data_IF_104144567475
#
_entry.id   IF_104144567475
#
_cell.length_a   1.000
_cell.length_b   1.000
_cell.length_c   1.000
_cell.angle_alpha   90.00
_cell.angle_beta   90.00
_cell.angle_gamma   90.00
#
_symmetry.space_group_name_H-M   'P 1'
#
loop_
_entity.id
_entity.type
_entity.pdbx_description
1 polymer ?
#
# COMPACT_ATOMS: atom_id res chain seq x y z
N UNK A 1 3.78 5.11 5.49
CA UNK A 1 4.01 3.99 5.01
C UNK A 1 5.11 3.74 3.79
N UNK A 2 4.75 3.99 2.63
CA UNK A 2 5.38 3.77 1.55
C UNK A 2 6.66 4.87 1.10
N UNK A 3 6.48 6.09 1.97
CA UNK A 3 7.95 7.35 1.81
C UNK A 3 9.14 6.59 3.53
N UNK A 4 8.62 6.16 3.89
CA UNK A 4 9.39 4.72 5.39
C UNK A 4 10.18 4.17 4.66
N UNK A 5 9.51 3.38 3.87
CA UNK A 5 9.88 2.26 3.00
C UNK A 5 11.42 2.83 1.80
N UNK A 6 10.39 3.71 1.19
CA UNK A 6 11.98 4.16 0.37
C UNK A 6 12.94 5.11 1.12
N UNK A 7 12.90 5.70 2.10
CA UNK A 7 13.73 6.25 3.09
C UNK A 7 14.70 4.82 3.99
N UNK A 8 14.24 3.71 4.21
CA UNK A 8 14.80 2.39 4.50
C UNK A 8 15.54 2.05 3.41
N UNK A 9 15.31 2.19 2.00
CA UNK A 9 15.96 1.53 0.53
C UNK A 9 17.28 2.79 0.43
N UNK A 10 17.07 4.00 0.45
CA UNK A 10 18.27 5.14 0.44
C UNK A 10 19.21 5.01 1.75
N UNK A 11 18.69 4.28 2.59
CA UNK A 11 19.72 4.31 3.64
C UNK A 11 20.01 3.30 3.85
N UNK A 12 20.13 1.71 3.11
CA UNK A 12 20.29 0.94 2.82
C UNK A 12 21.49 1.07 2.11
N UNK A 13 21.03 1.77 0.55
CA UNK A 13 22.31 2.63 -0.13
C UNK A 13 23.63 2.98 0.86
N UNK A 14 23.25 3.97 1.32
CA UNK A 14 23.87 4.73 2.03
C UNK A 14 25.08 3.83 3.08
N UNK A 15 24.51 2.85 3.76
CA UNK A 15 25.16 1.81 4.42
C UNK A 15 26.38 0.96 3.63
N UNK A 16 26.05 0.41 2.08
CA UNK A 16 26.69 -0.24 1.37
C UNK A 16 27.91 0.23 1.10
N UNK A 17 27.63 1.79 1.02
CA UNK A 17 28.93 2.82 1.09
C UNK A 17 30.13 3.00 1.83
N UNK A 18 29.08 3.31 3.04
CA UNK A 18 30.02 3.88 4.05
C UNK A 18 30.00 2.83 5.49
N UNK A 19 29.42 1.56 5.58
CA UNK A 19 29.32 0.83 6.67
C UNK A 19 29.23 1.56 8.04
N UNK A 20 28.06 2.67 8.26
CA UNK A 20 28.16 3.28 9.26
C UNK A 20 26.98 2.73 10.16
N UNK A 21 26.90 2.57 11.52
CA UNK A 21 26.18 2.56 12.60
C UNK A 21 24.80 3.18 12.00
N UNK A 22 24.88 4.51 11.60
CA UNK A 22 23.78 5.71 11.53
C UNK A 22 23.08 4.94 10.70
N UNK A 23 23.51 4.40 9.57
CA UNK A 23 22.67 4.60 8.13
C UNK A 23 21.87 3.20 8.43
N UNK A 24 22.67 2.11 9.22
CA UNK A 24 22.06 0.84 9.78
C UNK A 24 20.56 1.52 10.61
N UNK A 25 20.96 2.40 11.68
CA UNK A 25 19.96 2.52 12.62
C UNK A 25 18.70 3.37 12.04
N UNK A 26 19.18 4.55 11.38
CA UNK A 26 17.80 5.31 10.20
C UNK A 26 17.45 4.29 9.30
N UNK A 27 17.97 3.35 8.98
CA UNK A 27 17.17 2.02 8.14
C UNK A 27 16.21 1.75 9.11
N UNK A 28 16.61 0.89 9.87
CA UNK A 28 15.90 0.19 10.82
C UNK A 28 15.04 1.38 11.39
N UNK A 29 15.26 2.20 11.86
CA UNK A 29 13.91 3.34 12.72
C UNK A 29 13.28 3.31 11.62
N UNK A 30 13.68 3.93 10.27
CA UNK A 30 12.62 3.81 9.27
C UNK A 30 11.92 2.39 8.95
N UNK A 31 12.06 1.33 9.07
CA UNK A 31 11.31 0.32 8.94
C UNK A 31 10.33 0.28 10.33
N UNK A 32 10.92 0.62 11.29
CA UNK A 32 10.56 0.38 12.67
C UNK A 32 8.65 1.16 12.17
N UNK A 33 9.22 2.56 11.63
CA UNK A 33 8.30 3.38 12.04
C UNK A 33 6.94 3.12 11.00
N UNK A 34 7.04 1.73 10.21
CA UNK A 34 6.15 1.23 9.31
C UNK A 34 5.16 0.75 10.56
N UNK A 35 6.04 -0.14 11.27
CA UNK A 35 4.92 -1.11 12.10
C UNK A 35 3.66 0.31 12.99
N UNK A 36 3.80 1.49 13.17
CA UNK A 36 2.71 2.05 13.81
C UNK A 36 1.57 2.40 12.61
N UNK A 37 2.18 2.38 11.70
CA UNK A 37 0.74 2.07 10.26
C UNK A 37 0.09 1.21 10.36
N UNK A 38 0.47 -0.32 10.50
CA UNK A 38 0.15 -1.38 10.16
C UNK A 38 0.96 -2.70 10.87
N UNK A 39 0.08 -3.21 11.91
CA UNK A 39 1.26 -4.38 12.55
C UNK A 39 1.80 -5.66 11.20
N UNK A 40 0.26 -5.32 10.12
CA UNK A 40 0.64 -6.70 9.13
C UNK A 40 2.59 -6.12 7.97
N UNK A 41 2.41 -4.83 8.61
CA UNK A 41 3.80 -4.24 7.75
C UNK A 41 5.12 -5.00 8.42
N UNK A 42 4.98 -5.89 9.11
CA UNK A 42 6.06 -6.74 9.71
C UNK A 42 6.92 -7.41 8.55
N UNK A 43 6.17 -8.00 7.70
CA UNK A 43 6.37 -9.06 6.66
C UNK A 43 6.91 -8.37 5.84
N UNK A 44 6.93 -7.11 5.18
CA UNK A 44 7.49 -6.04 4.50
C UNK A 44 8.35 -5.59 5.43
N UNK A 45 8.91 -5.34 6.09
CA UNK A 45 9.91 -4.67 6.68
C UNK A 45 11.02 -5.92 6.92
N UNK A 46 10.57 -7.39 7.46
CA UNK A 46 11.53 -8.44 7.72
C UNK A 46 12.70 -8.42 7.02
N UNK A 47 11.88 -9.02 5.36
CA UNK A 47 12.99 -9.21 4.44
C UNK A 47 14.12 -8.28 3.81
N UNK A 48 13.64 -6.81 4.00
CA UNK A 48 14.02 -5.89 4.18
C UNK A 48 15.57 -5.67 5.29
N UNK A 49 15.47 -6.04 6.13
CA UNK A 49 16.27 -6.01 7.09
C UNK A 49 17.08 -7.05 6.94
N UNK A 50 16.90 -8.59 6.78
CA UNK A 50 17.48 -9.67 6.66
C UNK A 50 19.02 -9.65 5.69
N UNK A 51 17.75 -8.91 4.16
CA UNK A 51 18.71 -8.96 3.49
C UNK A 51 20.02 -7.72 3.56
N UNK A 52 19.29 -6.61 4.17
CA UNK A 52 20.50 -5.70 4.24
C UNK A 52 21.74 -5.86 5.64
N UNK A 53 21.14 -7.06 6.47
CA UNK A 53 22.07 -7.14 7.64
C UNK A 53 22.66 -8.36 6.72
N UNK A 54 22.32 -9.51 6.16
CA UNK A 54 23.18 -10.28 5.36
C UNK A 54 24.04 -10.12 4.71
N UNK A 55 23.76 -9.19 3.99
CA UNK A 55 24.78 -8.53 3.24
C UNK A 55 25.82 -8.21 3.16
N UNK A 56 26.11 -6.93 5.06
CA UNK A 56 27.34 -6.66 5.70
C UNK A 56 27.70 -7.91 6.33
N UNK A 57 27.11 -8.36 7.13
CA UNK A 57 27.31 -9.74 8.36
C UNK A 57 28.20 -10.47 7.09
N UNK A 58 27.60 -11.19 6.16
CA UNK A 58 28.46 -11.84 4.98
C UNK A 58 30.09 -11.96 4.47
N UNK A 59 29.71 -10.16 3.73
CA UNK A 59 30.76 -9.66 3.39
C UNK A 59 31.95 -10.27 4.16
N UNK A 60 33.24 -10.20 3.96
CA UNK A 60 34.56 -10.40 3.81
C UNK A 60 35.02 -10.73 5.33
N UNK A 61 35.53 -11.42 5.85
CA UNK A 61 36.37 -11.51 7.19
C UNK A 61 35.58 -12.32 8.43
N UNK A 62 35.96 -13.75 8.79
CA UNK A 62 35.35 -14.06 10.34
C UNK A 62 35.32 -13.13 11.14
N UNK A 63 36.62 -12.47 11.65
CA UNK A 63 36.92 -12.30 13.14
C UNK A 63 35.81 -10.46 13.25
N UNK A 64 35.76 -10.58 12.31
CA UNK A 64 34.32 -9.35 12.22
C UNK A 64 32.96 -9.09 11.94
N UNK A 65 32.41 -10.79 12.36
CA UNK A 65 31.53 -11.26 11.64
C UNK A 65 30.27 -10.85 13.15
N UNK A 66 30.86 -10.79 14.12
CA UNK A 66 30.21 -10.70 15.84
C UNK A 66 29.83 -9.50 15.71
N UNK A 67 31.14 -8.27 15.33
CA UNK A 67 30.91 -6.69 15.62
C UNK A 67 29.48 -6.37 14.53
N UNK A 68 29.79 -7.31 13.27
CA UNK A 68 28.57 -6.39 12.71
C UNK A 68 26.99 -7.05 13.08
N UNK A 69 27.04 -8.58 13.50
CA UNK A 69 25.71 -8.61 14.36
C UNK A 69 25.09 -7.75 15.53
N UNK A 70 26.49 -7.90 16.22
CA UNK A 70 26.48 -6.50 17.00
C UNK A 70 25.59 -5.52 16.94
N UNK A 71 26.12 -4.89 15.95
CA UNK A 71 25.66 -3.48 15.29
C UNK A 71 24.10 -3.60 14.61
N UNK A 72 23.86 -4.52 13.80
CA UNK A 72 22.42 -4.82 13.47
C UNK A 72 21.47 -4.70 14.18
N UNK A 73 21.87 -5.46 15.16
CA UNK A 73 21.24 -5.62 16.85
C UNK A 73 20.71 -5.32 17.35
N UNK A 74 21.74 -3.93 17.65
CA UNK A 74 21.80 -2.51 18.16
C UNK A 74 21.26 -1.81 17.24
N UNK A 75 21.30 -1.91 16.33
CA UNK A 75 20.68 -0.59 14.60
C UNK A 75 19.14 -1.21 15.27
N UNK A 76 18.79 -2.47 15.37
CA UNK A 76 17.33 -2.64 14.92
C UNK A 76 16.90 -2.88 16.64
N UNK A 77 17.36 -2.65 17.62
CA UNK A 77 16.99 -2.67 19.26
C UNK A 77 16.42 -1.33 19.28
N UNK A 78 17.51 -0.51 18.90
CA UNK A 78 17.56 0.98 18.87
C UNK A 78 16.44 1.76 17.46
N UNK A 79 16.55 1.20 16.74
CA UNK A 79 15.75 1.84 16.07
C UNK A 79 14.40 1.42 15.86
N UNK A 80 13.76 0.59 15.78
CA UNK A 80 12.02 -0.48 15.84
C UNK A 80 11.99 -0.86 17.30
N UNK A 81 12.77 -1.28 18.27
CA UNK A 81 12.80 -1.68 19.55
C UNK A 81 11.74 -0.63 20.40
N UNK A 82 11.97 0.66 20.43
CA UNK A 82 11.31 1.59 21.75
C UNK A 82 9.56 1.37 20.31
N UNK A 83 9.74 1.68 19.23
CA UNK A 83 8.23 1.51 18.80
C UNK A 83 7.95 0.39 18.92
N UNK A 84 8.59 -0.95 19.11
CA UNK A 84 7.79 -2.23 19.42
C UNK A 84 7.02 -1.95 20.87
N UNK A 85 8.17 -1.69 21.87
CA UNK A 85 7.09 -1.43 23.32
C UNK A 85 6.09 -0.13 23.48
N UNK A 86 6.45 0.56 22.75
CA UNK A 86 5.30 1.54 22.61
C UNK A 86 4.11 1.16 22.21
N UNK A 87 3.63 0.07 21.18
CA UNK A 87 3.04 -0.79 20.44
C UNK A 87 2.60 -1.52 21.43
N UNK A 88 3.39 -2.56 22.05
CA UNK A 88 2.73 -2.73 23.69
C UNK A 88 2.64 -2.65 24.31
N UNK A 89 2.62 -1.37 25.33
CA UNK A 89 1.87 -0.81 26.06
C UNK A 89 0.72 0.16 25.52
N UNK A 90 0.95 0.35 24.00
CA UNK A 90 -0.19 1.12 23.70
C UNK A 90 -1.65 -0.29 23.54
N UNK A 91 -1.27 -1.37 23.48
CA UNK A 91 -2.38 -2.93 23.52
C UNK A 91 -2.42 -2.90 24.54
N UNK A 92 -1.70 -3.00 25.63
CA UNK A 92 -2.31 -3.26 27.03
C UNK A 92 -2.75 -2.16 27.69
N UNK A 93 -2.86 -0.97 27.23
CA UNK A 93 -4.06 -0.01 27.86
C UNK A 93 -5.29 -0.17 26.94
N UNK A 94 -5.75 -0.15 25.73
CA UNK A 94 -6.46 -0.86 25.17
C UNK A 94 -7.21 -1.95 25.14
N UNK A 95 -6.25 -3.24 25.54
CA UNK A 95 -7.19 -4.71 25.62
C UNK A 95 -6.66 -5.79 26.88
N UNK A 96 -5.53 -5.11 28.04
CA UNK A 96 -5.32 -5.52 29.06
C UNK A 96 -4.43 -6.64 28.69
N UNK A 97 -3.50 -6.27 27.55
CA UNK A 97 -3.06 -7.38 26.99
C UNK A 97 -1.92 -6.70 25.95
N UNK A 98 -0.57 -7.12 25.85
CA UNK A 98 0.67 -6.40 24.88
C UNK A 98 0.09 -6.92 23.31
N UNK A 99 0.16 -8.62 23.42
CA UNK A 99 0.03 -9.48 22.28
C UNK A 99 -1.37 -9.22 21.85
N UNK A 100 -2.64 -8.79 22.53
CA UNK A 100 -4.00 -8.74 21.66
C UNK A 100 -3.80 -7.11 20.86
N UNK A 101 -4.65 -7.96 19.27
CA UNK A 101 -4.67 -6.36 18.79
C UNK A 101 -5.66 -6.44 18.45
N UNK A 102 -7.02 -6.50 18.74
CA UNK A 102 -7.97 -6.83 18.50
C UNK A 102 -8.76 -6.90 17.34
N UNK A 103 -8.13 -7.85 16.28
CA UNK A 103 -8.31 -8.74 15.48
C UNK A 103 -9.18 -10.06 15.67
N UNK A 104 -9.31 -10.26 17.05
CA UNK A 104 -9.88 -11.36 17.17
C UNK A 104 -11.36 -11.28 17.42
N UNK A 105 -11.60 -9.50 18.03
CA UNK A 105 -12.91 -8.92 17.69
C UNK A 105 -13.07 -8.42 16.92
N UNK A 106 -12.42 -8.04 15.64
CA UNK A 106 -12.64 -7.81 14.35
C UNK A 106 -13.50 -9.11 13.69
N UNK A 107 -12.79 -10.52 13.88
CA UNK A 107 -13.03 -11.51 13.06
C UNK A 107 -14.47 -11.69 14.05
N UNK A 108 -14.89 -11.82 14.49
CA UNK A 108 -16.14 -12.49 15.51
C UNK A 108 -17.64 -10.94 15.11
N UNK A 109 -16.94 -9.75 15.05
CA UNK A 109 -17.62 -9.09 14.88
C UNK A 109 -18.31 -8.48 13.47
N UNK A 110 -16.84 -8.43 12.76
CA UNK A 110 -17.09 -7.69 11.34
C UNK A 110 -16.71 -8.28 9.95
N UNK A 111 -16.13 -10.17 10.57
CA UNK A 111 -16.66 -10.96 9.29
C UNK A 111 -17.12 -11.82 9.72
N UNK A 112 -17.97 -11.66 10.52
CA UNK A 112 -19.19 -12.72 10.82
C UNK A 112 -18.82 -13.99 11.25
N UNK A 113 -17.59 -13.99 11.88
CA UNK A 113 -17.14 -15.54 12.24
C UNK A 113 -16.01 -15.75 11.85
N UNK A 114 -16.22 -15.61 10.68
CA UNK A 114 -14.75 -16.13 9.76
C UNK A 114 -13.26 -15.59 10.16
N UNK A 115 -12.46 -16.44 10.13
CA UNK A 115 -10.77 -15.81 10.49
C UNK A 115 -10.30 -15.00 9.68
N UNK A 116 -8.76 -14.59 9.91
CA UNK A 116 -8.72 -13.77 9.27
C UNK A 116 -7.50 -14.28 7.87
N UNK A 117 -7.55 -15.49 7.88
CA UNK A 117 -6.63 -16.23 6.90
C UNK A 117 -7.16 -17.29 6.39
N UNK A 118 -8.56 -16.67 6.01
CA UNK A 118 -9.21 -18.25 5.28
C UNK A 118 -9.33 -17.83 3.57
N UNK A 119 -8.55 -17.22 2.54
CA UNK A 119 -8.39 -17.25 1.82
C UNK A 119 -7.40 -17.83 1.06
N UNK A 120 -8.04 -18.43 -0.05
CA UNK A 120 -7.26 -19.17 -1.00
C UNK A 120 -5.62 -18.89 -1.99
N UNK A 121 -4.89 -19.05 -1.43
CA UNK A 121 -3.55 -18.18 -2.25
C UNK A 121 -3.90 -18.03 -3.64
N UNK A 122 -3.57 -18.99 -4.20
CA UNK A 122 -3.46 -19.44 -5.41
C UNK A 122 -4.36 -18.56 -6.07
N UNK A 123 -6.15 -18.97 -5.77
CA UNK A 123 -6.53 -17.81 -6.76
C UNK A 123 -6.66 -16.83 -6.35
N UNK A 124 -6.55 -16.38 -5.15
CA UNK A 124 -6.49 -15.20 -4.66
C UNK A 124 -4.73 -14.41 -5.37
N UNK A 125 -4.28 -14.79 -5.29
CA UNK A 125 -3.09 -13.85 -6.54
C UNK A 125 -3.22 -13.80 -7.63
N UNK A 126 -4.09 -15.19 -8.68
CA UNK A 126 -4.35 -14.96 -9.42
C UNK A 126 -5.30 -13.46 -9.80
N UNK A 127 -6.17 -13.43 -8.74
CA UNK A 127 -7.09 -12.66 -8.85
C UNK A 127 -6.49 -11.16 -8.90
N UNK A 128 -5.23 -10.88 -7.62
CA UNK A 128 -4.44 -9.33 -7.69
C UNK A 128 -3.51 -9.31 -9.25
N UNK A 129 -3.32 -10.34 -9.65
CA UNK A 129 -2.99 -10.12 -10.60
C UNK A 129 -3.61 -9.72 -12.28
N UNK A 130 -4.56 -10.57 -12.14
CA UNK A 130 -5.22 -10.57 -13.50
C UNK A 130 -7.08 -10.60 -13.38
N UNK A 131 -7.79 -10.33 -12.49
CA UNK A 131 -8.91 -9.73 -12.26
C UNK A 131 -9.71 -8.67 -12.85
N UNK A 132 -10.62 -8.98 -13.41
CA UNK A 132 -11.14 -7.60 -13.86
C UNK A 132 -11.53 -6.34 -12.85
N UNK A 133 -11.51 -7.02 -11.72
CA UNK A 133 -12.39 -6.14 -10.52
C UNK A 133 -11.34 -5.28 -9.35
N UNK A 134 -9.75 -6.43 -9.59
CA UNK A 134 -8.40 -5.79 -8.39
C UNK A 134 -7.60 -5.90 -9.01
N UNK A 135 -7.21 -6.61 -10.42
CA UNK A 135 -5.85 -6.26 -10.91
C UNK A 135 -4.94 -5.16 -10.90
N UNK A 136 -3.43 -5.39 -10.21
CA UNK A 136 -2.87 -4.74 -10.07
C UNK A 136 -2.70 -3.68 -11.28
N UNK A 137 -2.61 -4.07 -12.64
CA UNK A 137 -2.11 -3.77 -13.83
C UNK A 137 -3.04 -2.55 -14.47
N UNK A 138 -4.35 -3.26 -13.85
CA UNK A 138 -5.50 -2.36 -14.26
C UNK A 138 -5.44 -0.93 -13.71
N UNK A 139 -5.44 -0.85 -12.05
CA UNK A 139 -5.02 0.20 -11.52
C UNK A 139 -3.99 0.46 -11.51
N UNK A 140 -2.90 0.08 -12.27
CA UNK A 140 -1.65 0.51 -12.36
C UNK A 140 -0.78 0.25 -13.43
N UNK A 141 -1.66 0.90 -15.05
CA UNK A 141 -1.16 0.40 -16.47
C UNK A 141 0.52 0.56 -16.14
N UNK A 142 1.01 1.50 -15.75
CA UNK A 142 2.53 1.88 -15.84
C UNK A 142 3.51 0.58 -15.00
N UNK A 143 2.77 0.07 -14.31
CA UNK A 143 3.29 -1.52 -14.35
C UNK A 143 3.65 -2.53 -15.40
N UNK A 144 2.93 -2.37 -16.39
CA UNK A 144 3.18 -3.20 -17.68
C UNK A 144 4.41 -3.16 -18.18
N UNK A 145 5.39 -1.88 -18.02
CA UNK A 145 6.86 -2.01 -18.20
C UNK A 145 7.34 -2.50 -17.05
N UNK A 146 7.12 -3.10 -16.45
CA UNK A 146 8.13 -3.48 -15.26
C UNK A 146 9.19 -4.61 -15.71
N UNK A 147 8.46 -5.27 -16.30
CA UNK A 147 9.21 -6.57 -16.39
C UNK A 147 10.18 -6.61 -17.89
N UNK A 148 9.80 -5.80 -17.85
CA UNK A 148 11.55 -4.87 -19.25
C UNK A 148 12.50 -4.21 -18.06
N UNK A 149 11.70 -3.55 -17.59
CA UNK A 149 12.91 -3.08 -16.46
C UNK A 149 13.81 -3.53 -15.42
N UNK A 150 13.25 -4.86 -14.85
CA UNK A 150 13.65 -5.26 -13.67
C UNK A 150 14.66 -5.85 -13.75
N UNK A 151 15.10 -6.41 -14.99
CA UNK A 151 16.41 -7.07 -15.54
C UNK A 151 17.47 -6.56 -15.17
N UNK A 152 17.25 -5.51 -15.85
CA UNK A 152 17.84 -4.52 -15.68
C UNK A 152 18.92 -3.52 -14.99
N UNK A 153 17.28 -3.65 -13.65
CA UNK A 153 17.86 -2.70 -12.71
C UNK A 153 18.40 -3.76 -11.55
N UNK A 154 17.96 -5.21 -11.38
CA UNK A 154 19.18 -6.35 -10.84
C UNK A 154 20.15 -6.55 -11.23
N UNK A 155 20.56 -6.20 -12.59
CA UNK A 155 21.86 -6.43 -12.87
C UNK A 155 22.77 -5.04 -12.17
N UNK A 156 22.51 -4.06 -12.35
CA UNK A 156 22.94 -2.61 -11.59
C UNK A 156 23.12 -2.95 -10.07
N UNK A 157 21.31 -3.13 -9.52
CA UNK A 157 21.33 -2.73 -8.01
C UNK A 157 20.86 -3.55 -7.37
N UNK A 158 21.43 -5.41 -7.60
CA UNK A 158 20.99 -6.31 -6.90
C UNK A 158 20.25 -7.03 -5.47
N UNK A 159 21.09 -5.35 -4.60
CA UNK A 159 20.77 -5.86 -3.47
C UNK A 159 19.20 -5.12 -3.55
N UNK A 160 19.25 -4.08 -3.64
CA UNK A 160 18.04 -3.48 -3.95
C UNK A 160 17.33 -3.97 -4.46
N UNK A 161 16.98 -4.66 -5.43
CA UNK A 161 16.03 -5.16 -5.95
C UNK A 161 15.85 -6.50 -5.24
N UNK A 162 16.59 -7.04 -4.74
CA UNK A 162 16.62 -8.45 -3.66
C UNK A 162 15.93 -7.92 -2.20
N UNK A 163 16.23 -6.79 -1.99
CA UNK A 163 15.22 -5.90 -0.52
C UNK A 163 14.20 -5.79 -0.94
N UNK A 164 13.95 -5.04 -1.86
CA UNK A 164 12.58 -4.24 -2.30
C UNK A 164 11.42 -5.69 -2.86
N UNK A 165 11.94 -6.47 -4.01
CA UNK A 165 11.17 -7.52 -4.31
C UNK A 165 10.54 -8.79 -3.24
N UNK A 166 11.62 -8.79 -2.00
CA UNK A 166 11.46 -9.66 -1.32
C UNK A 166 10.41 -9.19 0.01
N UNK A 167 10.48 -7.75 0.04
CA UNK A 167 9.40 -7.00 0.77
C UNK A 167 7.69 -6.84 -0.48
N UNK A 168 7.66 -7.08 -1.36
CA UNK A 168 6.58 -7.05 -2.39
C UNK A 168 5.74 -8.46 -2.29
N UNK A 169 7.17 -9.53 -2.79
CA UNK A 169 6.63 -10.89 -2.69
C UNK A 169 5.80 -11.26 -1.36
N UNK A 170 6.42 -10.86 0.07
CA UNK A 170 6.18 -11.38 1.05
C UNK A 170 4.96 -10.92 1.27
N UNK A 171 4.36 -9.11 1.03
CA UNK A 171 3.22 -8.74 0.97
C UNK A 171 2.10 -9.58 0.07
N UNK A 172 2.57 -10.33 -1.16
CA UNK A 172 1.45 -10.14 -1.95
C UNK A 172 1.02 -12.04 -1.54
N UNK A 173 2.17 -12.81 -1.11
CA UNK A 173 1.62 -13.81 -0.11
C UNK A 173 1.28 -14.26 0.82
N UNK A 174 1.39 -13.05 1.96
CA UNK A 174 0.93 -13.09 3.42
C UNK A 174 -0.81 -12.74 3.14
N UNK A 175 -0.78 -11.23 2.02
CA UNK A 175 -1.92 -11.15 1.94
C UNK A 175 -2.94 -11.95 1.05
N UNK A 176 -2.41 -12.91 0.25
CA UNK A 176 -3.21 -13.42 -0.67
C UNK A 176 -4.37 -14.33 0.26
N UNK A 177 -3.46 -15.72 1.73
CA UNK A 177 -4.80 -15.79 2.41
C UNK A 177 -5.10 -14.79 3.20
N UNK A 178 -5.32 -13.75 3.79
CA UNK A 178 -6.15 -12.63 4.09
C UNK A 178 -7.12 -12.67 3.31
N UNK A 179 -8.42 -12.94 4.50
CA UNK A 179 -10.19 -12.95 4.50
C UNK A 179 -10.93 -11.79 3.30
N UNK A 180 -9.87 -10.93 3.58
CA UNK A 180 -10.02 -9.67 2.98
C UNK A 180 -9.06 -8.82 1.59
N UNK A 181 -8.70 -9.53 1.36
CA UNK A 181 -7.41 -9.35 0.20
C UNK A 181 -7.73 -8.37 -0.59
N UNK A 182 -9.15 -8.23 -1.28
CA UNK A 182 -9.41 -7.39 -1.94
C UNK A 182 -9.81 -5.83 -1.09
N UNK A 183 -9.19 -6.00 -0.25
CA UNK A 183 -9.28 -4.63 0.00
C UNK A 183 -10.80 -4.27 0.16
N UNK A 184 -11.51 -4.79 0.36
CA UNK A 184 -13.41 -5.03 0.25
C UNK A 184 -13.71 -3.24 -0.57
N UNK A 185 -14.14 -2.23 0.13
CA UNK A 185 -14.62 -1.30 -0.45
C UNK A 185 -13.35 0.07 -1.03
N UNK A 186 -12.56 -0.84 -0.98
CA UNK A 186 -11.07 0.00 -1.41
C UNK A 186 -10.76 0.28 -2.84
N UNK A 187 -10.47 1.71 -3.25
CA UNK A 187 -10.16 1.67 -4.90
C UNK A 187 -9.50 0.31 -5.58
N UNK A 188 -8.66 0.23 -4.65
CA UNK A 188 -7.59 -1.44 -5.19
C UNK A 188 -7.08 -2.09 -3.93
N UNK A 189 -6.51 -2.87 -4.58
CA UNK A 189 -5.78 -4.00 -3.40
C UNK A 189 -5.20 -3.43 -2.38
N UNK A 190 -5.53 -2.59 -1.42
CA UNK A 190 -5.58 -1.74 -0.51
C UNK A 190 -3.61 -2.05 0.59
N UNK A 191 -3.70 -3.49 0.81
CA UNK A 191 -2.48 -4.29 1.39
C UNK A 191 -1.29 -3.82 0.45
N UNK A 192 -0.78 -3.88 -1.11
CA UNK A 192 -0.24 -3.50 -1.28
C UNK A 192 0.40 -2.42 -1.90
N UNK A 193 -0.28 -1.59 -1.61
CA UNK A 193 -0.46 0.09 -1.94
C UNK A 193 1.18 0.56 -1.36
N UNK A 194 1.43 0.19 -0.02
CA UNK A 194 3.04 0.41 0.89
C UNK A 194 4.10 -0.13 -0.07
N UNK A 195 3.74 -1.62 -0.77
CA UNK A 195 4.98 -1.94 -1.88
C UNK A 195 4.74 -1.67 -3.19
N UNK A 196 3.66 -1.23 -3.67
CA UNK A 196 3.68 -0.16 -5.13
C UNK A 196 5.27 0.58 -5.63
N UNK A 197 5.44 0.91 -4.52
CA UNK A 197 6.40 2.26 -4.68
C UNK A 197 7.67 1.27 -4.95
N UNK A 198 7.88 0.12 -4.77
CA UNK A 198 9.39 -0.79 -4.94
C UNK A 198 8.56 -1.23 -6.37
N UNK A 199 7.77 -1.69 -6.90
CA UNK A 199 7.48 -1.92 -8.04
C UNK A 199 7.89 -1.06 -9.28
N UNK A 200 7.39 0.40 -9.30
CA UNK A 200 8.11 1.48 -9.86
C UNK A 200 9.27 2.11 -9.82
N UNK A 201 9.98 1.44 -8.72
CA UNK A 201 11.68 1.73 -8.78
C UNK A 201 12.05 1.28 -10.04
N UNK A 202 12.07 0.21 -10.40
CA UNK A 202 12.52 -0.36 -12.03
C UNK A 202 12.52 0.56 -12.95
N UNK A 203 11.29 1.37 -13.12
CA UNK A 203 10.92 2.23 -14.28
C UNK A 203 11.78 3.42 -14.55
N UNK A 204 12.50 4.09 -13.12
CA UNK A 204 13.65 5.00 -13.37
C UNK A 204 14.37 4.77 -14.42
N UNK A 205 14.90 3.07 -14.77
CA UNK A 205 15.87 3.29 -15.93
C UNK A 205 15.21 3.63 -17.11
N UNK A 206 13.77 3.65 -17.51
CA UNK A 206 13.78 4.19 -18.91
C UNK A 206 13.69 5.68 -19.15
N UNK A 207 14.04 6.23 -18.02
CA UNK A 207 14.60 7.84 -17.94
C UNK A 207 16.18 8.23 -18.04
N UNK A 208 16.95 6.86 -17.94
CA UNK A 208 18.46 7.10 -18.03
C UNK A 208 19.01 7.40 -19.11
N UNK A 209 18.32 6.81 -20.15
CA UNK A 209 18.50 6.92 -21.83
C UNK A 209 17.31 7.16 -22.55
N UNK A 210 17.49 7.71 -23.83
CA UNK A 210 17.44 8.52 -24.86
C UNK A 210 16.17 7.31 -25.42
N UNK A 211 14.94 7.44 -25.35
CA UNK A 211 14.34 6.38 -25.88
C UNK A 211 13.60 6.76 -27.13
N UNK A 212 13.23 5.84 -28.48
CA UNK A 212 12.65 5.46 -29.35
C UNK A 212 11.29 5.97 -28.76
N UNK A 213 11.05 7.09 -30.04
CA UNK A 213 9.82 7.94 -30.24
C UNK A 213 8.31 7.52 -29.50
N UNK A 214 8.47 5.91 -30.51
CA UNK A 214 6.88 5.22 -30.47
C UNK A 214 7.47 4.29 -28.66
N UNK A 215 8.64 4.59 -28.27
CA UNK A 215 8.71 3.67 -26.35
C UNK A 215 8.13 5.08 -25.66
N UNK A 216 8.76 6.08 -26.13
CA UNK A 216 8.17 7.49 -25.56
C UNK A 216 7.12 7.77 -25.44
N UNK A 217 5.98 7.56 -26.14
CA UNK A 217 4.46 7.52 -26.60
C UNK A 217 4.05 6.67 -25.87
N UNK A 218 4.39 5.30 -25.99
CA UNK A 218 3.55 4.42 -25.34
C UNK A 218 3.44 4.60 -23.71
N UNK A 219 5.28 5.17 -23.32
CA UNK A 219 5.64 5.64 -22.03
C UNK A 219 4.53 6.33 -21.15
N UNK A 220 4.74 7.18 -22.17
CA UNK A 220 3.86 8.78 -21.61
C UNK A 220 2.21 8.35 -21.50
N UNK A 221 1.80 7.60 -22.33
CA UNK A 221 0.41 7.20 -22.22
C UNK A 221 -0.06 6.37 -21.16
N UNK A 222 0.94 5.31 -20.94
CA UNK A 222 0.59 4.46 -19.93
C UNK A 222 0.91 5.26 -18.13
N UNK A 223 1.45 5.84 -18.03
CA UNK A 223 1.93 7.22 -17.41
C UNK A 223 0.65 8.08 -17.23
N UNK A 224 0.27 8.88 -18.10
CA UNK A 224 -1.17 9.02 -18.10
C UNK A 224 -2.20 8.20 -18.00
N UNK A 225 -2.46 7.42 -17.98
CA UNK A 225 -3.76 6.47 -17.85
C UNK A 225 -4.00 5.80 -16.56
N UNK A 226 -2.35 5.96 -16.36
CA UNK A 226 -2.22 5.43 -14.29
C UNK A 226 -2.79 6.58 -13.76
N UNK A 227 -2.13 7.84 -13.81
CA UNK A 227 -2.65 9.31 -12.86
C UNK A 227 -3.81 9.67 -13.09
N UNK A 228 -4.60 9.21 -13.92
CA UNK A 228 -5.86 9.45 -14.30
C UNK A 228 -6.87 8.28 -13.67
N UNK A 229 -6.36 7.11 -13.60
CA UNK A 229 -7.05 6.35 -13.01
C UNK A 229 -7.10 6.68 -11.52
N UNK A 230 -5.39 6.84 -10.66
CA UNK A 230 -5.53 7.50 -9.68
C UNK A 230 -6.52 8.68 -9.45
N UNK A 231 -6.85 9.50 -10.22
CA UNK A 231 -7.14 10.84 -10.25
C UNK A 231 -8.81 10.21 -9.81
N UNK A 232 -9.02 9.42 -10.69
CA UNK A 232 -10.66 8.69 -10.34
C UNK A 232 -11.17 8.89 -9.74
N UNK A 233 -10.24 7.90 -8.51
CA UNK A 233 -9.96 7.90 -6.66
C UNK A 233 -10.64 8.58 -5.94
N UNK A 234 -9.89 9.77 -5.91
CA UNK A 234 -10.62 10.63 -5.19
C UNK A 234 -11.61 11.34 -5.52
N UNK A 235 -12.24 11.58 -6.60
CA UNK A 235 -13.02 11.81 -7.35
C UNK A 235 -14.69 12.27 -5.86
N UNK A 236 -14.54 10.84 -6.10
CA UNK A 236 -15.86 10.60 -5.42
C UNK A 236 -15.74 9.85 -4.02
N UNK A 237 -16.96 9.65 -2.90
CA UNK A 237 -16.22 8.92 -1.93
C UNK A 237 -15.67 7.49 -2.38
N UNK A 238 -14.32 7.43 -1.89
CA UNK A 238 -13.32 6.06 -2.36
C UNK A 238 -14.36 4.49 -2.24
N UNK A 239 -15.42 4.31 -1.75
CA UNK A 239 -16.26 3.37 -1.29
C UNK A 239 -17.75 2.96 -2.01
N UNK A 240 -18.40 4.29 -2.50
CA UNK A 240 -19.32 4.15 -3.66
C UNK A 240 -19.47 3.03 -4.38
N UNK A 241 -18.52 2.65 -5.29
CA UNK A 241 -18.58 1.50 -6.07
C UNK A 241 -19.15 0.03 -5.18
N UNK A 242 -18.69 0.16 -4.22
CA UNK A 242 -19.14 -1.20 -3.28
C UNK A 242 -20.65 -1.12 -2.82
N UNK A 243 -21.33 0.19 -2.48
CA UNK A 243 -22.23 0.42 -2.34
C UNK A 243 -23.38 -0.01 -3.22
N UNK A 244 -22.79 0.41 -4.78
CA UNK A 244 -23.58 0.64 -5.57
C UNK A 244 -24.50 -0.97 -6.10
N UNK A 245 -23.59 -2.29 -5.71
CA UNK A 245 -23.71 -3.68 -5.75
C UNK A 245 -24.67 -4.06 -4.88
N UNK A 246 -26.10 -5.02 -5.23
CA UNK A 246 -26.83 -5.37 -4.48
C UNK A 246 -26.01 -6.26 -4.09
N UNK A 247 -25.02 -6.93 -4.54
CA UNK A 247 -24.66 -8.88 -4.09
C UNK A 247 -23.11 -8.39 -3.81
N UNK A 248 -22.89 -6.87 -3.39
CA UNK A 248 -21.33 -6.98 -2.28
C UNK A 248 -21.23 -7.90 -1.23
N UNK A 249 -20.52 -8.27 -1.15
CA UNK A 249 -19.35 -9.07 -0.36
C UNK A 249 -18.37 -8.06 0.14
N UNK A 250 -17.87 -8.28 1.82
CA UNK A 250 -16.87 -8.22 2.26
C UNK A 250 -15.47 -8.90 1.62
N UNK A 251 -15.71 -10.69 2.03
CA UNK A 251 -15.57 -11.75 1.10
C UNK A 251 -15.22 -11.77 -0.09
N UNK A 252 -14.13 -11.58 -0.89
CA UNK A 252 -13.97 -11.50 -2.07
C UNK A 252 -14.53 -13.11 -2.69
N UNK A 253 -15.32 -13.65 -2.61
CA UNK A 253 -15.67 -14.91 -3.33
C UNK A 253 -16.48 -15.54 -4.72
N UNK A 254 -15.24 -15.00 -5.53
CA UNK A 254 -15.26 -14.68 -7.08
C UNK A 254 -15.66 -12.69 -7.56
N UNK A 255 -17.02 -12.27 -7.09
CA UNK A 255 -16.92 -11.12 -7.47
C UNK A 255 -16.15 -10.37 -8.37
N UNK A 256 -14.91 -10.38 -8.19
CA UNK A 256 -13.38 -9.89 -8.04
C UNK A 256 -13.51 -10.24 -9.97
N UNK A 257 -14.04 -11.28 -10.32
CA UNK A 257 -13.70 -11.84 -12.16
C UNK A 257 -14.78 -11.47 -12.55
N UNK A 258 -16.09 -11.34 -11.82
CA UNK A 258 -17.13 -10.26 -12.65
C UNK A 258 -16.98 -8.77 -13.14
N UNK A 259 -16.83 -8.42 -14.72
CA UNK A 259 -16.10 -7.30 -14.74
C UNK A 259 -17.23 -6.24 -14.65
N UNK A 260 -18.58 -6.72 -14.93
CA UNK A 260 -19.83 -5.89 -14.21
C UNK A 260 -19.36 -5.09 -12.63
N UNK A 261 -18.78 -6.25 -11.74
CA UNK A 261 -18.46 -5.14 -10.46
C UNK A 261 -17.16 -5.00 -9.67
N UNK A 262 -16.61 -4.50 -11.18
CA UNK A 262 -15.35 -3.70 -10.99
C UNK A 262 -15.47 -2.30 -10.55
N UNK A 263 -15.17 -1.98 -9.63
CA UNK A 263 -15.05 -0.64 -8.80
C UNK A 263 -14.43 0.35 -10.17
N UNK A 264 -13.57 -0.55 -10.74
CA UNK A 264 -12.37 0.50 -11.73
C UNK A 264 -13.68 1.24 -12.99
N UNK A 265 -14.04 0.14 -13.31
CA UNK A 265 -15.01 0.39 -14.73
C UNK A 265 -16.15 1.44 -14.15
N UNK A 266 -17.02 0.61 -13.33
CA UNK A 266 -18.10 1.53 -12.39
C UNK A 266 -17.97 3.07 -12.19
N UNK A 267 -16.37 3.47 -11.79
CA UNK A 267 -15.90 4.57 -11.40
C UNK A 267 -16.13 5.40 -12.63
N UNK A 268 -15.82 4.84 -13.88
CA UNK A 268 -15.46 5.76 -14.76
C UNK A 268 -17.27 5.64 -15.50
N UNK A 269 -18.29 4.98 -15.30
CA UNK A 269 -19.39 5.13 -15.74
C UNK A 269 -20.17 6.11 -14.97
N UNK A 270 -20.19 6.13 -13.53
CA UNK A 270 -20.88 6.88 -12.71
C UNK A 270 -19.69 8.56 -12.90
N UNK A 271 -18.66 8.51 -13.19
CA UNK A 271 -17.93 10.10 -14.10
C UNK A 271 -18.79 10.13 -15.17
N UNK A 272 -19.11 9.39 -16.08
CA UNK A 272 -19.46 10.03 -17.03
C UNK A 272 -21.39 10.31 -17.35
N UNK A 273 -21.85 9.19 -16.72
CA UNK A 273 -23.20 9.36 -16.43
C UNK A 273 -23.69 11.03 -15.74
N UNK A 274 -22.67 11.29 -14.37
CA UNK A 274 -22.51 12.41 -14.02
C UNK A 274 -22.46 13.88 -15.04
N UNK A 275 -21.63 13.73 -15.55
CA UNK A 275 -20.83 14.76 -16.78
C UNK A 275 -22.36 14.76 -17.63
N UNK A 276 -23.32 13.24 -18.31
CA UNK A 276 -23.97 13.59 -18.98
C UNK A 276 -25.48 14.27 -18.50
N UNK A 277 -25.41 14.60 -17.09
CA UNK A 277 -27.13 14.88 -16.51
C UNK A 277 -27.50 14.06 -15.89
N UNK A 278 -27.09 12.89 -15.98
CA UNK A 278 -27.60 11.54 -15.07
C UNK A 278 -27.04 11.60 -13.68
N UNK A 279 -28.28 12.13 -12.78
CA UNK A 279 -27.82 12.25 -11.01
C UNK A 279 -28.17 11.15 -10.54
N UNK A 280 -28.96 10.29 -10.99
CA UNK A 280 -29.83 9.01 -10.03
C UNK A 280 -29.07 7.84 -10.76
N UNK A 281 -27.97 7.48 -9.86
CA UNK A 281 -27.65 6.22 -9.55
C UNK A 281 -27.64 5.20 -8.40
N UNK A 282 -29.15 5.64 -7.82
CA UNK A 282 -29.71 4.82 -6.17
C UNK A 282 -30.65 4.08 -7.13
N UNK A 283 -29.63 2.87 -7.81
CA UNK A 283 -30.50 1.94 -8.40
C UNK A 283 -30.29 0.85 -7.62
N UNK A 284 -29.70 1.10 -6.46
CA UNK A 284 -29.75 -0.01 -5.31
C UNK A 284 -30.53 0.30 -4.56
N UNK A 285 -31.89 -0.06 -4.23
CA UNK A 285 -32.74 -0.60 -3.33
C UNK A 285 -31.49 -1.32 -2.29
N UNK A 286 -31.55 -0.27 -0.97
CA UNK A 286 -30.69 -1.06 0.11
C UNK A 286 -31.68 -2.30 0.77
N UNK A 287 -31.38 -3.16 -0.02
CA UNK A 287 -32.09 -4.81 -0.09
C UNK A 287 -31.71 -5.03 2.35
N UNK A 288 -32.27 -4.50 2.16
CA UNK A 288 -31.86 -5.62 3.74
C UNK A 288 -31.63 -6.90 3.44
N UNK A 289 -30.36 -7.21 3.05
CA UNK A 289 -29.95 -8.48 3.42
C UNK A 289 -29.48 -8.52 4.33
N UNK A 290 -29.74 -9.80 5.06
CA UNK A 290 -28.96 -9.83 6.94
C UNK A 290 -27.63 -10.99 6.22
N UNK A 291 -26.85 -10.27 5.74
CA UNK A 291 -25.40 -10.95 6.56
C UNK A 291 -24.91 -10.42 7.79
N UNK A 292 -24.83 -11.48 8.66
CA UNK A 292 -23.94 -11.32 9.74
C UNK A 292 -22.80 -10.24 10.16
N UNK A 293 -22.51 -10.03 9.00
CA UNK A 293 -21.03 -9.41 8.97
C UNK A 293 -21.17 -7.61 8.72
N UNK A 294 -21.05 -6.59 9.58
CA UNK A 294 -21.45 -5.10 9.81
C UNK A 294 -22.30 -4.78 9.70
N UNK A 295 -23.25 -4.64 10.59
CA UNK A 295 -24.31 -3.39 10.26
C UNK A 295 -23.92 -2.34 10.32
N UNK A 296 -24.10 -1.71 9.21
CA UNK A 296 -24.37 0.03 9.11
C UNK A 296 -25.45 0.31 8.15
N UNK A 297 -26.39 0.06 8.57
CA UNK A 297 -28.19 0.79 7.56
C UNK A 297 -27.14 2.04 7.35
N UNK A 298 -27.12 2.54 6.33
CA UNK A 298 -27.10 3.20 5.70
C UNK A 298 -27.92 3.83 5.09
N UNK A 299 -28.40 5.12 5.41
CA UNK A 299 -29.69 5.99 4.55
C UNK A 299 -29.58 6.18 3.61
N UNK A 300 -30.81 6.31 2.63
CA UNK A 300 -30.69 6.94 1.28
C UNK A 300 -29.63 7.93 1.24
N UNK A 301 -30.02 9.40 2.30
CA UNK A 301 -29.35 10.00 2.57
C UNK A 301 -27.56 10.29 2.81
N UNK A 302 -26.94 8.94 3.08
CA UNK A 302 -25.74 8.65 3.28
C UNK A 302 -24.86 8.22 1.60
N UNK A 303 -26.24 7.88 0.47
CA UNK A 303 -25.57 7.14 -0.11
C UNK A 303 -25.74 8.67 -1.20
N UNK A 304 -26.59 9.34 -0.92
CA UNK A 304 -26.71 10.66 -1.55
C UNK A 304 -25.37 11.99 -1.50
N UNK A 305 -25.31 11.20 -0.03
CA UNK A 305 -23.91 12.21 0.55
C UNK A 305 -22.43 11.90 -0.39
N UNK A 306 -22.47 10.37 -0.23
CA UNK A 306 -21.29 9.58 -1.43
C UNK A 306 -21.09 10.50 -2.50
N UNK A 307 -21.81 10.82 -3.10
CA UNK A 307 -21.94 11.29 -4.87
C UNK A 307 -21.43 12.59 -4.77
N UNK A 308 -21.26 13.06 -3.64
CA UNK A 308 -20.54 14.50 -3.41
C UNK A 308 -19.14 14.61 -4.15
N UNK A 309 -18.88 15.21 -5.20
CA UNK A 309 -17.41 15.55 -5.83
C UNK A 309 -16.60 15.81 -4.17
N UNK A 310 -15.62 14.91 -4.07
CA UNK A 310 -14.74 15.58 -3.68
C UNK A 310 -12.97 15.16 -3.53
N UNK A 311 -12.10 16.30 -3.57
CA UNK A 311 -10.79 16.84 -4.23
C UNK A 311 -9.85 16.74 -3.04
N UNK A 312 -10.71 16.48 -1.80
CA UNK A 312 -9.23 15.81 -1.11
C UNK A 312 -9.64 14.97 -0.43
N UNK A 313 -8.67 14.08 -0.10
CA UNK A 313 -8.97 12.79 0.89
C UNK A 313 -9.42 12.94 1.84
N UNK A 314 -9.88 13.61 2.47
CA UNK A 314 -10.31 14.16 4.00
C UNK A 314 -12.10 15.23 3.83
N UNK A 315 -13.30 14.34 4.29
CA UNK A 315 -13.92 15.44 4.07
C UNK A 315 -13.97 16.45 5.54
N UNK A 316 -14.07 17.32 5.02
CA UNK A 316 -14.05 18.58 6.77
C UNK A 316 -15.02 18.03 7.32
N UNK A 317 -16.26 17.29 6.85
CA UNK A 317 -17.61 16.67 7.64
C UNK A 317 -17.94 15.28 8.10
N UNK A 318 -16.92 15.72 9.25
CA UNK A 318 -18.12 14.90 10.27
C UNK A 318 -17.20 14.65 12.14
N UNK A 319 -16.87 15.76 12.36
CA UNK A 319 -17.02 15.93 13.72
C UNK A 319 -17.78 17.56 14.37
N UNK A 320 -18.36 17.79 15.49
CA UNK A 320 -19.03 18.70 15.67
C UNK A 320 -18.10 19.78 16.12
N UNK A 321 -16.81 19.56 16.42
CA UNK A 321 -15.71 20.63 16.59
C UNK A 321 -14.94 20.97 15.65
N UNK A 322 -15.49 22.55 15.38
CA UNK A 322 -14.09 23.26 14.47
C UNK A 322 -13.08 22.89 13.54
N UNK A 323 -13.25 23.58 12.44
CA UNK A 323 -12.19 22.83 11.58
C UNK A 323 -11.10 23.40 11.87
N UNK A 324 -10.11 23.85 13.17
CA UNK A 324 -9.20 24.26 13.74
C UNK A 324 -7.94 22.56 13.66
N UNK A 325 -8.38 21.75 14.22
CA UNK A 325 -7.48 20.33 14.38
C UNK A 325 -7.59 19.96 12.58
N UNK A 326 -8.18 20.61 11.41
CA UNK A 326 -8.35 20.27 9.93
C UNK A 326 -6.67 20.52 9.41
N UNK A 327 -6.87 21.96 9.79
CA UNK A 327 -5.87 22.57 9.78
C UNK A 327 -3.87 21.93 9.83
N UNK A 328 -3.97 21.51 11.13
CA UNK A 328 -2.64 20.88 11.01
C UNK A 328 -2.72 19.56 10.32
N UNK A 329 -3.25 19.22 10.49
CA UNK A 329 -3.96 17.46 9.64
C UNK A 329 -3.49 17.56 8.39
N UNK A 330 -3.64 18.50 7.60
CA UNK A 330 -3.63 18.91 6.13
C UNK A 330 -2.42 19.33 5.84
N UNK A 331 -1.57 20.21 6.68
CA UNK A 331 -0.55 20.73 6.47
C UNK A 331 0.65 19.54 6.63
N UNK A 332 0.19 18.53 7.76
CA UNK A 332 1.48 17.60 7.86
C UNK A 332 0.92 16.58 6.50
N UNK A 333 -0.43 16.02 6.18
CA UNK A 333 -0.04 15.75 4.84
C UNK A 333 0.50 16.33 3.58
N UNK A 334 0.63 17.41 3.42
CA UNK A 334 1.15 17.90 2.30
C UNK A 334 2.92 18.15 2.82
N UNK A 335 3.02 18.06 4.09
CA UNK A 335 4.43 17.55 4.46
C UNK A 335 5.28 16.07 4.31
N UNK A 336 4.29 15.06 4.18
CA UNK A 336 4.23 13.67 3.68
C UNK A 336 4.56 13.68 2.73
N UNK A 337 3.94 14.40 2.16
CA UNK A 337 3.82 14.42 0.57
C UNK A 337 5.27 14.54 -0.41
N UNK A 338 5.31 15.75 0.34
CA UNK A 338 6.59 16.63 -0.26
C UNK A 338 7.69 15.55 0.36
N UNK A 339 8.09 15.35 1.33
CA UNK A 339 8.90 14.23 1.97
C UNK A 339 8.72 13.02 1.06
N UNK A 340 7.46 12.23 0.77
CA UNK A 340 7.57 11.68 -0.55
C UNK A 340 8.34 11.37 -1.59
N UNK A 341 7.57 12.65 -2.05
CA UNK A 341 8.36 12.98 -3.39
C UNK A 341 10.28 13.52 -3.28
N UNK A 342 10.44 13.79 -2.24
CA UNK A 342 11.81 14.16 -1.89
C UNK A 342 12.82 12.68 -1.82
N UNK A 343 11.84 11.81 -1.44
CA UNK A 343 12.78 10.20 -1.07
C UNK A 343 12.66 9.76 -2.36
N UNK A 344 11.77 9.91 -3.22
CA UNK A 344 12.08 9.38 -4.79
C UNK A 344 13.04 10.40 -5.10
N UNK A 345 13.07 11.45 -5.73
CA UNK A 345 13.73 12.16 -6.27
C UNK A 345 15.07 12.25 -5.67
N UNK A 346 15.38 11.34 -5.04
CA UNK A 346 16.87 11.42 -4.03
C UNK A 346 17.21 10.21 -4.42
N UNK A 347 16.46 8.98 -4.25
CA UNK A 347 16.45 7.49 -5.06
C UNK A 347 16.65 7.51 -6.21
N UNK A 348 15.72 8.13 -7.05
CA UNK A 348 16.02 7.94 -8.25
C UNK A 348 17.69 9.16 -9.08
N UNK A 349 17.61 10.12 -8.34
CA UNK A 349 18.97 10.50 -8.65
C UNK A 349 20.31 9.93 -8.12
N UNK A 350 20.18 8.93 -7.13
CA UNK A 350 20.81 7.89 -7.02
C UNK A 350 21.05 6.64 -7.64
N UNK A 351 20.26 6.07 -8.10
CA UNK A 351 20.21 5.30 -8.81
C UNK A 351 20.47 5.65 -10.47
N UNK A 352 20.64 6.58 -10.88
CA UNK A 352 20.61 7.27 -12.81
C UNK A 352 22.15 7.39 -12.45
N UNK A 353 22.98 8.42 -11.23
CA UNK A 353 24.13 8.61 -11.45
C UNK A 353 24.98 8.49 -10.85
N UNK A 354 24.90 7.07 -9.84
CA UNK A 354 25.60 6.11 -9.76
C UNK A 354 26.11 4.81 -10.44
#
# INVERSE_FOLDING_TARGET
MAALLLLAMIFLVKNLHHRRFLYAWLLCLSLGLCLLFRLGSMLEILPIYLIAAGEEIISNGEKSRFKRVGKWLLAGLCGAGGIIVFLGWYNYIRFGSVLESGYGLATSTALGGHGIFESRPLPTLAAKLFSPGKSIFLYNPVLLLFPVCVYGFYRRHKLLTLAAFSAVVSSFIFHSFHTTWAGDYAWSIRYEVPVLAFLVLPLAKLFSRPMKSMVKILVILLISISCTIQLASVVYKFDLEFFQNPNHSIIPDDYVWDRSQSHLFRRFYNIWAHLTGNRDFSSTEVVEEQPLIMKRNFSQEDVEKAYHVNFFPFKARSIPYSNRFWIPLLCLWFVLLAGFCVAIFKLVRLLVYQ
#
